data_IF_081649086469
#
_entry.id   IF_081649086469
#
_cell.length_a   1.000
_cell.length_b   1.000
_cell.length_c   1.000
_cell.angle_alpha   90.00
_cell.angle_beta   90.00
_cell.angle_gamma   90.00
#
_symmetry.space_group_name_H-M   'P 1'
#
loop_
_entity.id
_entity.type
_entity.pdbx_description
1 polymer ?
#
# COMPACT_ATOMS: atom_id res chain seq x y z
N UNK A 1 -0.16 -0.08 -5.05
CA UNK A 1 1.02 -0.20 -3.70
C UNK A 1 2.28 0.17 -3.91
N UNK A 2 2.92 -0.21 -4.97
CA UNK A 2 4.20 0.30 -5.28
C UNK A 2 4.15 1.64 -5.77
N UNK A 3 3.72 2.35 -6.38
CA UNK A 3 2.93 4.25 -6.17
C UNK A 3 2.92 4.66 -4.84
N UNK A 4 2.39 3.84 -4.25
CA UNK A 4 2.46 4.59 -2.94
C UNK A 4 3.71 4.13 -2.20
N UNK A 5 4.28 3.45 -2.32
CA UNK A 5 5.67 3.06 -1.76
C UNK A 5 6.56 4.34 -2.04
N UNK A 6 6.52 4.44 -3.92
CA UNK A 6 7.53 5.50 -4.06
C UNK A 6 7.23 6.64 -3.85
N UNK A 7 5.93 7.45 -3.59
CA UNK A 7 5.24 8.35 -3.49
C UNK A 7 5.58 9.22 -2.18
N UNK A 8 5.59 7.65 -0.91
CA UNK A 8 5.91 7.58 0.31
C UNK A 8 7.75 8.28 0.35
N UNK A 9 8.63 7.33 -0.01
CA UNK A 9 10.08 7.89 -0.29
C UNK A 9 10.23 9.05 -0.48
N UNK A 10 9.01 9.37 -1.93
CA UNK A 10 9.59 10.71 -2.39
C UNK A 10 9.46 11.98 -1.76
N UNK A 11 8.15 12.05 -1.09
CA UNK A 11 7.89 12.85 -0.67
C UNK A 11 7.87 13.60 1.04
N UNK A 12 8.19 12.07 1.66
CA UNK A 12 8.44 11.88 3.18
C UNK A 12 7.29 11.64 3.76
N UNK A 13 6.04 11.50 3.12
CA UNK A 13 4.43 11.60 3.64
C UNK A 13 3.82 10.07 3.62
N UNK A 14 3.19 9.75 4.11
CA UNK A 14 2.67 8.77 3.99
C UNK A 14 1.79 8.29 2.60
N UNK A 15 2.32 7.21 1.82
CA UNK A 15 1.78 6.66 0.80
C UNK A 15 0.42 6.03 1.44
N UNK A 16 -0.91 6.47 0.30
CA UNK A 16 -2.21 6.14 0.54
C UNK A 16 -2.63 5.10 -0.58
N UNK A 17 -2.99 3.87 -0.66
CA UNK A 17 -3.83 3.19 -1.64
C UNK A 17 -5.03 2.84 -1.38
N UNK A 18 -6.02 2.70 -2.03
CA UNK A 18 -7.56 2.30 -2.14
C UNK A 18 -7.76 1.07 -2.88
N UNK A 19 -7.99 -0.22 -2.51
CA UNK A 19 -8.22 -1.26 -3.26
C UNK A 19 -9.53 -1.88 -3.05
N UNK A 20 -10.09 -2.47 -4.22
CA UNK A 20 -11.25 -3.39 -3.83
C UNK A 20 -11.41 -4.40 -2.71
N UNK A 21 -12.17 -5.14 -2.57
CA UNK A 21 -12.24 -6.51 -1.44
C UNK A 21 -11.81 -7.63 -2.15
N UNK A 22 -11.24 -8.73 -1.41
CA UNK A 22 -11.37 -10.22 -2.01
C UNK A 22 -9.80 -9.52 -2.91
N UNK A 23 -9.83 -10.27 -4.16
CA UNK A 23 -8.55 -10.21 -4.88
C UNK A 23 -8.28 -8.70 -5.49
N UNK A 24 -8.27 -7.57 -4.88
CA UNK A 24 -7.94 -6.48 -4.73
C UNK A 24 -7.08 -6.07 -3.69
N UNK A 25 -7.28 -6.99 -2.55
CA UNK A 25 -7.14 -6.99 -1.64
C UNK A 25 -5.43 -7.68 -1.22
N UNK A 26 -5.67 -8.98 -1.85
CA UNK A 26 -4.48 -10.41 -1.58
C UNK A 26 -3.63 -9.36 -3.27
N UNK A 27 -3.97 -9.29 -4.11
CA UNK A 27 -3.02 -8.57 -5.22
C UNK A 27 -2.12 -7.43 -4.56
N UNK A 28 -2.55 -6.54 -3.39
CA UNK A 28 -1.97 -5.70 -2.63
C UNK A 28 -0.66 -6.40 -1.91
N UNK A 29 -0.66 -7.77 -1.58
CA UNK A 29 -0.30 -8.22 -0.28
C UNK A 29 1.74 -8.02 -0.74
N UNK A 30 1.88 -8.45 -1.89
CA UNK A 30 3.30 -7.79 -2.55
C UNK A 30 4.10 -6.61 -1.93
N UNK A 31 2.82 -5.51 -2.67
CA UNK A 31 3.60 -4.39 -2.16
C UNK A 31 3.29 -3.95 -0.17
N UNK A 32 2.42 -4.46 0.26
CA UNK A 32 2.46 -4.38 2.08
C UNK A 32 3.73 -4.51 2.17
N UNK A 33 3.95 -5.52 1.92
CA UNK A 33 5.22 -6.69 2.49
C UNK A 33 6.22 -5.77 2.44
N UNK A 34 6.74 -5.49 1.01
CA UNK A 34 7.80 -4.55 0.76
C UNK A 34 7.75 -3.36 1.28
N UNK A 35 6.53 -2.39 1.80
CA UNK A 35 6.20 -1.47 2.48
C UNK A 35 7.17 -1.96 3.64
N UNK A 36 6.55 -2.80 4.68
CA UNK A 36 6.52 -3.06 6.06
C UNK A 36 7.77 -3.58 6.36
N UNK A 37 8.73 -4.30 5.48
CA UNK A 37 10.56 -4.69 5.44
C UNK A 37 10.85 -3.38 5.24
N UNK A 38 10.38 -1.77 4.75
CA UNK A 38 11.87 -1.49 4.25
C UNK A 38 11.23 -0.23 5.43
N UNK A 39 10.29 -0.11 6.16
CA UNK A 39 9.79 1.29 7.27
C UNK A 39 8.77 1.72 6.95
N UNK A 40 8.05 1.29 5.34
CA UNK A 40 7.80 2.87 4.57
C UNK A 40 6.36 3.08 5.08
N UNK A 41 6.18 4.09 5.38
CA UNK A 41 4.68 4.90 5.80
C UNK A 41 3.59 4.85 5.05
N UNK A 42 2.61 3.56 5.09
CA UNK A 42 1.39 3.45 4.14
C UNK A 42 0.35 2.85 4.69
N UNK A 43 -0.49 3.84 4.67
CA UNK A 43 -2.34 3.03 4.61
C UNK A 43 -2.78 2.73 3.25
N UNK A 44 -3.62 1.06 3.43
CA UNK A 44 -4.27 0.48 3.18
C UNK A 44 -5.27 0.48 3.18
N UNK A 45 -6.49 1.03 2.63
CA UNK A 45 -7.73 1.07 2.38
C UNK A 45 -7.94 -0.17 1.51
N UNK A 46 -8.98 -1.56 2.09
CA UNK A 46 -9.52 -1.94 1.59
C UNK A 46 -11.01 -1.85 1.36
N UNK A 47 -11.92 -2.28 0.36
CA UNK A 47 -13.23 -2.58 0.55
C UNK A 47 -13.70 -3.61 1.50
N UNK A 48 -14.98 -3.83 1.98
CA UNK A 48 -15.88 -4.57 2.22
C UNK A 48 -16.89 -5.03 1.73
N UNK A 49 -16.95 -6.37 1.20
CA UNK A 49 -18.33 -6.98 0.68
C UNK A 49 -19.11 -7.83 2.26
#
# INVERSE_FOLDING_TARGET
THMADGYARATGKAGVVLVTSGPGATNAITGIATAYMDSIPMVVLSGQV
#
